data_IF_797061159597
#
_entry.id   IF_797061159597
#
_cell.length_a   1.000
_cell.length_b   1.000
_cell.length_c   1.000
_cell.angle_alpha   90.00
_cell.angle_beta   90.00
_cell.angle_gamma   90.00
#
_symmetry.space_group_name_H-M   'P 1'
#
loop_
_entity.id
_entity.type
_entity.pdbx_description
1 polymer ?
#
# COMPACT_ATOMS: atom_id res chain seq x y z
N UNK A 1 24.31 -5.76 18.08
CA UNK A 1 24.43 -4.84 16.84
C UNK A 1 23.64 -5.08 15.73
N UNK A 2 22.61 -5.08 15.48
CA UNK A 2 22.25 -5.89 14.23
C UNK A 2 21.89 -4.97 13.47
N UNK A 3 22.00 -5.36 12.55
CA UNK A 3 22.06 -3.93 11.53
C UNK A 3 20.63 -4.10 10.87
N UNK A 4 20.24 -3.15 11.00
CA UNK A 4 18.46 -2.81 10.37
C UNK A 4 18.89 -2.49 9.44
N UNK A 5 18.77 -3.75 8.28
CA UNK A 5 18.45 -3.72 7.17
C UNK A 5 17.19 -3.27 6.23
N UNK A 6 16.82 -1.96 6.98
CA UNK A 6 15.99 -1.16 5.72
C UNK A 6 16.59 -1.28 4.80
N UNK A 7 16.81 -2.10 3.59
CA UNK A 7 17.20 -1.78 2.40
C UNK A 7 16.36 -0.63 2.05
N UNK A 8 17.40 0.27 1.29
CA UNK A 8 17.42 1.91 1.63
C UNK A 8 16.18 1.33 0.29
N UNK A 9 14.71 2.36 0.44
CA UNK A 9 13.99 2.24 -0.87
C UNK A 9 14.52 2.43 -1.75
N UNK A 10 14.47 2.01 -2.98
CA UNK A 10 14.64 1.99 -4.78
C UNK A 10 14.73 3.74 -4.68
N UNK A 11 15.26 4.44 -5.49
CA UNK A 11 15.62 5.58 -6.01
C UNK A 11 14.21 5.96 -6.74
N UNK A 12 13.61 6.86 -6.67
CA UNK A 12 12.48 7.61 -6.90
C UNK A 12 12.14 7.60 -8.52
N UNK A 13 13.40 7.37 -9.37
CA UNK A 13 13.49 7.28 -10.56
C UNK A 13 14.15 6.06 -11.24
N UNK A 14 13.90 4.53 -10.23
CA UNK A 14 14.15 3.73 -11.16
C UNK A 14 13.13 2.85 -11.80
N UNK A 15 13.73 2.46 -12.90
CA UNK A 15 12.68 2.19 -14.07
C UNK A 15 11.60 0.69 -13.96
N UNK A 16 12.08 0.06 -12.89
CA UNK A 16 11.21 -1.23 -12.48
C UNK A 16 10.10 -0.68 -11.42
N UNK A 17 10.35 0.33 -11.12
CA UNK A 17 9.27 0.92 -10.00
C UNK A 17 8.52 1.45 -10.77
N UNK A 18 8.54 2.15 -11.97
CA UNK A 18 8.05 3.09 -13.05
C UNK A 18 7.01 1.73 -14.24
N UNK A 19 7.46 0.73 -14.13
CA UNK A 19 6.92 -0.17 -14.91
C UNK A 19 5.89 -1.32 -13.92
N UNK A 20 6.43 -1.33 -12.89
CA UNK A 20 5.37 -1.53 -11.63
C UNK A 20 4.02 -0.94 -11.53
N UNK A 21 4.00 0.53 -10.87
CA UNK A 21 2.99 1.28 -11.01
C UNK A 21 2.33 1.86 -12.36
N UNK A 22 2.98 1.54 -13.72
CA UNK A 22 2.37 1.59 -14.72
C UNK A 22 1.32 0.48 -15.24
N UNK A 23 2.19 -0.81 -14.84
CA UNK A 23 0.91 -1.57 -14.75
C UNK A 23 -0.14 -2.02 -13.54
N UNK A 24 -0.08 -1.32 -13.05
CA UNK A 24 -0.88 -1.68 -11.74
C UNK A 24 -1.97 -1.06 -11.78
N UNK A 25 -1.49 0.50 -13.02
CA UNK A 25 -2.71 1.80 -12.67
C UNK A 25 -3.72 1.33 -14.75
N UNK A 26 -2.70 0.59 -15.51
CA UNK A 26 -3.55 -0.37 -16.37
C UNK A 26 -4.33 -1.48 -16.30
N UNK A 27 -4.41 -1.96 -15.06
CA UNK A 27 -4.71 -3.39 -14.42
C UNK A 27 -6.44 -2.60 -14.00
N UNK A 28 -5.67 -1.48 -13.46
CA UNK A 28 -7.18 -0.27 -12.52
C UNK A 28 -7.70 0.11 -13.55
N UNK A 29 -7.62 -0.01 -15.05
CA UNK A 29 -8.19 1.32 -16.04
C UNK A 29 -8.06 2.61 -15.93
N UNK A 30 -6.94 2.98 -15.28
CA UNK A 30 -7.03 4.23 -14.96
C UNK A 30 -5.34 5.03 -15.69
N UNK A 31 -6.10 5.82 -17.22
CA UNK A 31 -5.18 6.21 -17.65
C UNK A 31 -4.17 7.52 -16.77
N UNK A 32 -3.32 7.66 -17.08
CA UNK A 32 -1.98 8.67 -16.55
C UNK A 32 -1.39 9.14 -17.60
N UNK A 33 -1.00 10.27 -17.78
CA UNK A 33 0.05 11.29 -18.36
C UNK A 33 1.22 11.15 -17.49
N UNK A 34 2.54 11.07 -18.61
CA UNK A 34 3.74 10.41 -18.12
C UNK A 34 4.21 11.52 -16.78
N UNK A 35 3.40 12.86 -16.15
CA UNK A 35 3.91 13.08 -15.58
C UNK A 35 2.98 12.69 -14.16
N UNK A 36 2.62 12.23 -14.62
CA UNK A 36 1.32 11.37 -13.57
C UNK A 36 2.02 9.89 -12.39
N UNK A 37 2.34 9.27 -13.80
CA UNK A 37 3.04 8.27 -13.64
C UNK A 37 4.72 8.37 -13.14
N UNK A 38 5.36 9.46 -13.42
CA UNK A 38 6.44 9.50 -12.39
C UNK A 38 6.26 10.24 -11.07
N UNK A 39 5.25 11.16 -10.69
CA UNK A 39 5.02 11.23 -9.53
C UNK A 39 4.26 10.25 -8.53
N UNK A 40 3.49 9.21 -9.45
CA UNK A 40 3.15 7.92 -8.79
C UNK A 40 4.26 7.49 -8.15
N UNK A 41 5.14 6.83 -9.23
CA UNK A 41 6.48 5.89 -9.03
C UNK A 41 7.42 6.50 -8.06
N UNK A 42 7.71 7.74 -8.23
CA UNK A 42 8.07 8.54 -6.95
C UNK A 42 7.70 8.22 -5.40
N UNK A 43 6.88 8.60 -5.30
CA UNK A 43 6.08 8.45 -4.17
C UNK A 43 5.72 6.56 -3.35
N UNK A 44 5.81 5.92 -4.65
CA UNK A 44 5.39 4.14 -4.22
C UNK A 44 6.16 3.73 -3.37
N UNK A 45 7.47 3.67 -3.21
CA UNK A 45 8.27 3.13 -2.18
C UNK A 45 8.26 3.05 -0.71
N UNK A 46 7.47 4.24 -0.71
CA UNK A 46 7.21 4.68 0.94
C UNK A 46 6.28 4.04 0.96
N UNK A 47 5.00 4.17 0.35
CA UNK A 47 4.00 3.43 0.52
C UNK A 47 3.52 1.84 0.60
N UNK A 48 4.81 1.12 -0.43
CA UNK A 48 5.30 0.05 -0.28
C UNK A 48 5.80 -0.06 1.23
N UNK A 49 6.60 -0.02 1.22
CA UNK A 49 7.24 0.19 2.80
C UNK A 49 6.18 0.36 4.23
N UNK A 50 5.31 1.26 3.64
CA UNK A 50 4.37 1.40 4.86
C UNK A 50 3.28 0.12 4.73
N UNK A 51 2.63 -0.07 3.76
CA UNK A 51 2.13 -1.61 3.69
C UNK A 51 3.02 -3.11 4.62
N UNK A 52 4.11 -3.21 3.91
CA UNK A 52 5.01 -3.81 4.41
C UNK A 52 4.84 -4.00 6.27
N UNK A 53 5.31 -2.76 6.60
CA UNK A 53 5.51 -2.72 7.62
C UNK A 53 4.20 -2.95 8.89
N UNK A 54 2.98 -3.25 8.23
CA UNK A 54 1.78 -3.26 8.54
C UNK A 54 1.84 -4.89 8.71
N UNK A 55 2.20 -5.56 8.03
CA UNK A 55 2.38 -7.57 7.71
C UNK A 55 3.46 -7.75 8.47
N UNK A 56 4.29 -6.92 8.62
CA UNK A 56 5.32 -7.08 10.01
C UNK A 56 5.27 -7.52 10.93
N UNK A 57 4.06 -7.58 11.86
CA UNK A 57 4.01 -7.87 12.82
C UNK A 57 2.33 -9.25 13.14
N UNK A 58 3.35 -10.34 13.06
CA UNK A 58 2.57 -11.51 12.75
C UNK A 58 1.12 -11.89 13.02
N UNK A 59 0.91 -11.31 14.52
CA UNK A 59 -0.14 -11.32 15.30
C UNK A 59 -1.37 -10.39 14.32
N UNK A 60 -0.91 -9.64 13.48
CA UNK A 60 -2.00 -8.35 12.62
C UNK A 60 -2.00 -9.49 11.04
N UNK A 61 -1.24 -10.48 11.15
CA UNK A 61 -1.16 -11.49 9.72
C UNK A 61 -2.39 -12.22 9.73
N UNK A 62 -2.90 -12.67 11.05
CA UNK A 62 -3.76 -13.44 11.45
C UNK A 62 -5.21 -12.68 11.92
N UNK A 63 -5.18 -11.48 12.28
CA UNK A 63 -5.91 -10.57 13.00
C UNK A 63 -7.60 -10.75 12.36
N UNK A 64 -8.64 -10.75 13.23
CA UNK A 64 -9.47 -10.73 12.57
C UNK A 64 -9.55 -9.42 11.74
N UNK A 65 -10.00 -9.42 10.53
CA UNK A 65 -10.39 -8.37 9.86
C UNK A 65 -11.40 -7.53 10.34
N UNK A 66 -11.01 -5.93 10.64
CA UNK A 66 -12.15 -5.44 11.48
C UNK A 66 -13.53 -5.36 10.41
N UNK A 67 -13.61 -5.84 9.42
CA UNK A 67 -14.93 -5.54 8.93
C UNK A 67 -15.39 -6.83 7.98
N UNK A 68 -15.30 -8.11 9.20
CA UNK A 68 -16.14 -8.93 8.77
C UNK A 68 -17.75 -8.52 8.68
N UNK A 69 -17.61 -9.08 7.19
CA UNK A 69 -19.87 -8.87 6.85
C UNK A 69 -20.39 -9.22 8.47
N UNK A 70 -20.89 -8.16 8.76
CA UNK A 70 -22.17 -9.28 9.93
C UNK A 70 -23.31 -8.72 10.02
N UNK A 71 -24.46 -9.66 9.35
CA UNK A 71 -25.68 -9.71 8.70
C UNK A 71 -26.62 -8.66 9.60
N UNK A 72 -26.03 -8.80 11.05
CA UNK A 72 -26.87 -8.68 11.84
C UNK A 72 -26.49 -6.97 12.50
N UNK A 73 -25.14 -6.82 12.00
CA UNK A 73 -24.55 -5.94 12.80
C UNK A 73 -25.34 -4.23 12.05
N UNK A 74 -26.08 -3.71 13.21
CA UNK A 74 -26.72 -1.89 13.05
C UNK A 74 -25.46 -1.26 13.41
N UNK A 75 -25.56 -0.26 12.71
CA UNK A 75 -25.01 1.10 13.08
C UNK A 75 -25.63 1.30 14.22
N UNK A 76 -25.12 1.69 15.87
CA UNK A 76 -25.94 1.96 16.83
C UNK A 76 -25.38 3.79 16.19
N UNK A 77 -26.53 4.61 16.41
CA UNK A 77 -26.39 6.38 16.17
C UNK A 77 -25.52 6.66 16.46
N UNK A 78 -24.84 7.38 16.19
CA UNK A 78 -23.77 8.27 16.93
C UNK A 78 -23.74 8.98 18.15
N UNK A 79 -25.30 9.61 18.30
CA UNK A 79 -26.07 10.23 19.03
C UNK A 79 -26.47 9.87 20.06
N UNK A 80 -26.48 7.95 20.09
CA UNK A 80 -26.94 7.00 21.18
C UNK A 80 -26.86 7.36 22.45
#
# INVERSE_FOLDING_TARGET
MTENVLSAAPPADDPRVIAEVGLMMSRAALPLSASELAELAASYPLQQAGVEALYAVPEARYADPALRFRADARMADWAA
#
